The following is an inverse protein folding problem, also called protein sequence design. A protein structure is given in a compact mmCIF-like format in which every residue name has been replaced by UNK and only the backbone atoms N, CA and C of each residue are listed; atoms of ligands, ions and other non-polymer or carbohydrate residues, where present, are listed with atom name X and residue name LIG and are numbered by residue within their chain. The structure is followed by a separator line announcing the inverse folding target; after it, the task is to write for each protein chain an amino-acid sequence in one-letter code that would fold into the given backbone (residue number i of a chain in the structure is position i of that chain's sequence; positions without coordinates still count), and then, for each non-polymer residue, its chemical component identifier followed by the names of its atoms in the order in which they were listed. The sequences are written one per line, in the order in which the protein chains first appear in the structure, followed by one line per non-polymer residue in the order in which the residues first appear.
data_IF_066323296169
#
_entry.id   IF_066323296169
#
_cell.length_a   1.000
_cell.length_b   1.000
_cell.length_c   1.000
_cell.angle_alpha   90.00
_cell.angle_beta   90.00
_cell.angle_gamma   90.00
#
_symmetry.space_group_name_H-M   'P 1'
#
loop_
_entity.id
_entity.type
_entity.pdbx_description
1 polymer ?
#
# COMPACT_ATOMS: atom_id res chain seq x y z
N UNK A 1 -5.06 27.49 -0.91
CA UNK A 1 -6.31 26.72 -1.29
C UNK A 1 -7.03 26.11 -0.21
N UNK A 2 -6.93 25.97 0.75
CA UNK A 2 -7.67 25.26 2.03
C UNK A 2 -7.90 25.98 3.21
N UNK A 3 -7.10 27.22 3.73
CA UNK A 3 -7.00 27.73 4.78
C UNK A 3 -8.14 29.21 4.67
N UNK A 4 -9.39 29.20 4.05
CA UNK A 4 -10.29 30.05 3.58
C UNK A 4 -12.11 29.08 3.98
N UNK A 5 -11.52 28.10 4.38
CA UNK A 5 -12.88 27.09 4.48
C UNK A 5 -13.92 27.87 5.63
N UNK A 6 -14.69 27.71 5.24
CA UNK A 6 -16.12 28.13 6.48
C UNK A 6 -16.19 27.12 7.70
N UNK A 7 -16.09 27.11 8.74
CA UNK A 7 -16.26 26.06 9.84
C UNK A 7 -17.33 25.28 9.22
N UNK A 8 -18.97 25.76 9.00
CA UNK A 8 -19.98 24.70 8.26
C UNK A 8 -19.79 23.87 7.02
N UNK A 9 -18.99 24.36 6.26
CA UNK A 9 -18.42 23.38 5.15
C UNK A 9 -17.63 22.31 5.64
N UNK A 10 -16.54 22.85 6.51
CA UNK A 10 -15.85 21.86 7.14
C UNK A 10 -16.65 20.57 8.00
N UNK A 11 -17.96 21.23 8.83
CA UNK A 11 -18.75 20.32 9.35
C UNK A 11 -18.77 19.40 8.05
N UNK A 12 -19.69 19.87 7.16
CA UNK A 12 -20.42 19.07 6.41
C UNK A 12 -19.35 17.91 5.45
N UNK A 13 -17.87 18.32 5.21
CA UNK A 13 -17.69 17.59 5.02
C UNK A 13 -17.15 16.15 5.73
N UNK A 14 -16.71 16.57 6.89
CA UNK A 14 -16.78 15.50 8.09
C UNK A 14 -17.74 14.62 8.34
N UNK A 15 -18.66 15.38 8.40
CA UNK A 15 -19.88 14.59 8.19
C UNK A 15 -20.74 13.70 6.85
N UNK A 16 -20.22 13.90 5.78
CA UNK A 16 -19.48 13.29 4.42
C UNK A 16 -19.12 12.47 4.79
N UNK A 17 -17.42 12.64 4.31
CA UNK A 17 -16.29 11.48 4.91
C UNK A 17 -16.77 10.62 6.40
N UNK A 18 -17.20 10.63 7.66
CA UNK A 18 -18.04 9.76 8.02
C UNK A 18 -19.18 9.02 7.89
N UNK A 19 -20.14 9.61 6.86
CA UNK A 19 -20.94 8.52 6.08
C UNK A 19 -20.79 7.63 5.66
N UNK A 20 -19.83 8.07 4.87
CA UNK A 20 -18.89 6.86 3.68
C UNK A 20 -17.71 6.44 4.19
N UNK A 21 -17.56 5.66 5.87
CA UNK A 21 -16.28 5.19 6.24
C UNK A 21 -16.35 3.87 5.63
N UNK A 22 -17.31 3.08 5.13
CA UNK A 22 -16.75 1.94 4.60
C UNK A 22 -16.51 2.26 2.60
N UNK A 23 -16.96 3.12 2.25
CA UNK A 23 -16.06 3.45 0.56
C UNK A 23 -15.14 3.58 0.69
N UNK A 24 -14.21 4.29 1.42
CA UNK A 24 -12.67 4.51 1.47
C UNK A 24 -12.05 3.47 2.14
N UNK A 25 -10.96 2.80 1.58
CA UNK A 25 -9.40 2.43 2.64
C UNK A 25 -8.91 3.39 2.97
N UNK A 26 -9.57 3.59 4.47
CA UNK A 26 -9.05 4.34 5.69
C UNK A 26 -7.45 3.65 5.96
N UNK A 27 -7.24 2.49 6.14
CA UNK A 27 -5.88 1.53 6.89
C UNK A 27 -6.04 0.91 5.51
N UNK A 28 -4.79 -0.01 5.50
CA UNK A 28 -4.39 -0.92 4.19
C UNK A 28 -5.32 -1.80 4.09
N UNK A 29 -5.74 -2.60 5.59
CA UNK A 29 -6.73 -3.49 5.64
C UNK A 29 -7.87 -3.30 4.96
N UNK A 30 -8.06 -2.25 4.78
CA UNK A 30 -9.70 -1.75 4.32
C UNK A 30 -9.44 -1.63 2.53
N UNK A 31 -8.75 -1.88 2.16
CA UNK A 31 -8.26 -2.52 0.89
C UNK A 31 -8.59 -3.66 0.72
N UNK A 32 -9.90 -3.92 0.21
CA UNK A 32 -10.00 -5.16 -0.49
C UNK A 32 -9.76 -5.81 -1.21
N UNK A 33 -8.40 -6.74 -1.24
CA UNK A 33 -8.03 -7.01 -2.42
C UNK A 33 -8.65 -8.31 -3.25
N UNK A 34 -8.70 -8.07 -4.33
CA UNK A 34 -8.88 -8.63 -5.68
C UNK A 34 -8.90 -10.14 -5.71
N UNK A 35 -9.40 -10.99 -5.13
CA UNK A 35 -9.37 -12.39 -5.25
C UNK A 35 -8.15 -12.58 -6.39
N UNK A 36 -7.12 -13.17 -6.47
CA UNK A 36 -6.49 -13.56 -7.63
C UNK A 36 -6.71 -14.38 -8.36
N UNK A 37 -7.45 -15.45 -7.61
CA UNK A 37 -8.47 -16.44 -8.98
C UNK A 37 -9.89 -15.85 -10.02
N UNK A 38 -9.70 -14.21 -9.85
CA UNK A 38 -10.84 -13.48 -10.52
C UNK A 38 -10.23 -12.73 -11.07
N UNK A 39 -8.80 -12.40 -10.89
CA UNK A 39 -7.87 -12.10 -12.13
C UNK A 39 -6.52 -11.41 -11.27
N UNK A 40 -5.74 -11.90 -12.09
CA UNK A 40 -3.94 -11.62 -12.11
C UNK A 40 -3.44 -10.63 -13.18
N UNK A 41 -2.63 -9.44 -12.57
CA UNK A 41 -2.16 -9.43 -13.38
C UNK A 41 -0.62 -10.21 -13.78
N UNK A 42 -0.52 -10.29 -14.97
CA UNK A 42 0.48 -10.96 -15.55
C UNK A 42 1.66 -9.60 -16.23
N UNK A 43 3.11 -9.70 -15.38
CA UNK A 43 3.96 -9.00 -16.30
C UNK A 43 4.42 -9.81 -18.09
N UNK A 44 4.40 -9.27 -18.70
CA UNK A 44 4.65 -9.86 -19.94
C UNK A 44 6.59 -9.71 -20.08
N UNK A 45 7.32 -10.47 -19.63
CA UNK A 45 8.28 -10.96 -19.30
C UNK A 45 9.20 -11.77 -20.59
N UNK A 46 10.29 -10.87 -21.02
CA UNK A 46 10.61 -12.40 -22.00
C UNK A 46 11.42 -13.26 -21.36
N UNK A 47 10.50 -14.76 -21.38
CA UNK A 47 11.43 -16.03 -20.83
C UNK A 47 12.84 -16.12 -21.53
N UNK A 48 13.45 -15.63 -21.92
CA UNK A 48 14.66 -15.46 -21.54
C UNK A 48 15.70 -14.92 -21.09
N UNK A 49 15.12 -13.78 -21.14
CA UNK A 49 15.87 -13.13 -19.56
C UNK A 49 16.16 -13.54 -18.28
N UNK A 50 17.19 -13.43 -18.01
CA UNK A 50 17.86 -13.82 -16.58
C UNK A 50 17.04 -13.42 -15.64
N UNK A 51 17.33 -13.15 -14.25
CA UNK A 51 17.05 -13.27 -13.27
C UNK A 51 18.08 -12.72 -12.53
N UNK A 52 17.57 -11.19 -11.76
CA UNK A 52 18.99 -10.46 -11.58
C UNK A 52 18.69 -9.72 -10.30
N UNK A 53 19.60 -11.07 -9.35
CA UNK A 53 19.43 -10.33 -7.46
C UNK A 53 19.82 -8.83 -7.58
N UNK A 54 19.15 -7.73 -7.35
CA UNK A 54 19.73 -6.58 -6.77
C UNK A 54 19.88 -6.45 -5.53
N UNK A 55 21.48 -5.40 -5.46
CA UNK A 55 22.21 -5.33 -4.18
C UNK A 55 20.96 -4.36 -3.44
N UNK A 56 20.65 -5.01 -2.11
CA UNK A 56 19.72 -4.16 -0.99
C UNK A 56 20.45 -2.45 -0.80
N UNK A 57 19.62 -2.06 -0.74
CA UNK A 57 20.54 -0.78 -0.68
C UNK A 57 20.21 -0.02 1.26
N UNK A 58 20.98 0.73 1.44
CA UNK A 58 21.17 1.01 2.51
C UNK A 58 20.61 2.24 2.34
N UNK A 59 19.71 2.59 3.69
CA UNK A 59 19.05 3.95 3.60
C UNK A 59 19.28 4.82 4.99
N UNK A 60 20.35 3.77 5.57
CA UNK A 60 20.70 4.70 7.20
C UNK A 60 19.39 4.23 8.04
N UNK A 61 19.68 4.44 9.65
CA UNK A 61 19.24 3.93 10.59
C UNK A 61 17.55 4.63 10.71
N UNK A 62 17.66 5.80 10.52
CA UNK A 62 16.34 6.29 10.71
C UNK A 62 14.98 6.39 9.36
N UNK A 63 15.77 5.94 8.48
CA UNK A 63 15.02 5.34 7.04
C UNK A 63 14.98 4.26 7.22
N UNK A 64 15.83 3.01 7.60
CA UNK A 64 15.41 1.76 7.98
C UNK A 64 14.65 1.63 8.83
N UNK A 65 14.19 2.31 10.36
CA UNK A 65 12.78 1.92 11.26
C UNK A 65 11.94 2.17 10.67
N UNK A 66 11.93 3.05 9.89
CA UNK A 66 10.16 3.69 8.83
C UNK A 66 9.99 2.53 8.01
N UNK A 67 10.92 1.83 7.00
CA UNK A 67 10.58 0.93 6.50
C UNK A 67 10.51 -0.40 6.91
N UNK A 68 11.00 -0.40 7.95
CA UNK A 68 10.68 -1.84 8.90
C UNK A 68 8.95 -1.41 9.63
N UNK A 69 8.71 0.05 9.56
CA UNK A 69 7.39 -0.08 9.87
C UNK A 69 6.55 -0.20 9.23
N UNK A 70 6.55 -0.04 7.33
CA UNK A 70 5.65 -0.01 6.76
C UNK A 70 5.76 -1.31 6.23
N UNK A 71 6.86 -1.97 6.01
CA UNK A 71 6.90 -3.51 5.52
C UNK A 71 6.03 -4.62 6.74
N UNK A 72 6.08 -4.42 8.12
CA UNK A 72 5.47 -4.79 9.14
C UNK A 72 3.48 -4.82 8.94
N UNK A 73 3.67 -3.74 8.70
CA UNK A 73 2.05 -3.13 8.38
C UNK A 73 1.51 -3.86 7.39
N UNK A 74 2.19 -3.73 5.96
CA UNK A 74 1.66 -4.73 4.83
C UNK A 74 1.53 -5.85 4.81
N UNK A 75 2.39 -6.78 5.66
CA UNK A 75 2.54 -7.72 5.66
C UNK A 75 2.00 -8.27 6.95
N UNK A 76 1.09 -7.29 7.90
CA UNK A 76 -0.15 -7.74 8.89
C UNK A 76 -1.70 -7.46 8.07
N UNK A 77 -1.31 -6.65 6.85
CA UNK A 77 -2.05 -6.67 5.54
C UNK A 77 -2.41 -8.04 4.86
N UNK A 78 -1.40 -8.93 4.94
CA UNK A 78 -1.55 -9.85 3.98
C UNK A 78 -0.84 -9.40 2.38
N UNK A 79 -0.76 -8.13 2.26
CA UNK A 79 -0.36 -7.37 0.96
C UNK A 79 0.86 -7.87 -0.05
N UNK A 80 1.60 -8.20 1.02
CA UNK A 80 2.97 -8.53 0.43
C UNK A 80 3.25 -9.83 1.53
N UNK A 81 3.82 -10.61 0.58
CA UNK A 81 4.58 -11.84 1.27
C UNK A 81 6.17 -12.28 0.71
N UNK A 82 6.69 -12.82 2.36
CA UNK A 82 7.88 -13.52 1.78
C UNK A 82 7.90 -14.23 0.61
N UNK A 83 9.09 -14.09 -0.21
CA UNK A 83 9.18 -15.37 -1.28
C UNK A 83 10.80 -15.75 -1.15
N UNK A 84 11.01 -17.41 -1.51
CA UNK A 84 12.48 -17.50 -1.72
C UNK A 84 12.57 -17.16 -3.16
N UNK A 85 13.60 -16.34 -3.27
CA UNK A 85 14.66 -15.98 -4.63
C UNK A 85 14.89 -16.79 -4.96
N UNK A 86 15.38 -17.67 -5.99
CA UNK A 86 16.07 -18.91 -6.43
C UNK A 86 17.57 -18.65 -6.76
N UNK A 87 17.98 -18.82 -6.50
CA UNK A 87 19.92 -19.07 -6.79
C UNK A 87 20.55 -17.91 -7.68
#
# INVERSE_FOLDING_TARGET
MGSKMTENVKNQIINCLRKNKDIFAWTPQDLEEIDPGVITHHLNLDPSAKPVKQKKRHFGPEKDKIIQGEVNKLLSAEHIKEIQFPE
#
